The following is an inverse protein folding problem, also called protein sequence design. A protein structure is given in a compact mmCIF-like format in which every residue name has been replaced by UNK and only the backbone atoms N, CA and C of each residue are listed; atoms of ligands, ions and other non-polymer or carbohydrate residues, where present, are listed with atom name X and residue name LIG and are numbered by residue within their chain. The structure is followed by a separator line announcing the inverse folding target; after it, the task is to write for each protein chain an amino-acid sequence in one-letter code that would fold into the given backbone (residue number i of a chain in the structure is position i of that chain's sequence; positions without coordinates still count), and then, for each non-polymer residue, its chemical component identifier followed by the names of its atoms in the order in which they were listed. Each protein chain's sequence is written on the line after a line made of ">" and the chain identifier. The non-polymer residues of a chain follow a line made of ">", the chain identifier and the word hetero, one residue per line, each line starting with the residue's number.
data_IF_998777759469
#
_entry.id   IF_998777759469
#
_cell.length_a   1.000
_cell.length_b   1.000
_cell.length_c   1.000
_cell.angle_alpha   90.00
_cell.angle_beta   90.00
_cell.angle_gamma   90.00
#
_symmetry.space_group_name_H-M   'P 1'
#
loop_
_entity.id
_entity.type
_entity.pdbx_description
1 polymer ?
#
# COMPACT_ATOMS: atom_id res chain seq x y z
N UNK A 1 -24.32 43.57 38.19
CA UNK A 1 -23.53 43.78 37.16
C UNK A 1 -21.87 44.20 36.68
N UNK A 2 -21.48 42.70 36.80
CA UNK A 2 -19.85 42.81 36.25
C UNK A 2 -20.05 41.93 35.13
N UNK A 3 -19.28 42.81 34.17
CA UNK A 3 -19.47 42.43 32.64
C UNK A 3 -18.20 41.58 32.75
N UNK A 4 -18.35 40.35 32.58
CA UNK A 4 -17.26 38.96 32.18
C UNK A 4 -16.94 39.71 30.55
N UNK A 5 -16.22 40.18 30.37
CA UNK A 5 -15.45 40.32 29.29
C UNK A 5 -14.96 39.14 28.61
N UNK A 6 -15.78 39.09 27.49
CA UNK A 6 -15.10 38.15 26.62
C UNK A 6 -13.40 38.01 26.03
N UNK A 7 -12.89 37.86 26.48
CA UNK A 7 -11.57 37.59 26.06
C UNK A 7 -11.56 36.76 24.87
N UNK A 8 -12.46 36.78 23.86
CA UNK A 8 -12.50 36.32 22.34
C UNK A 8 -10.41 36.65 22.23
N UNK A 9 -9.72 35.45 22.32
CA UNK A 9 -8.79 35.25 22.11
C UNK A 9 -8.68 35.36 20.58
N UNK A 10 -8.38 36.53 19.66
CA UNK A 10 -8.07 36.99 18.63
C UNK A 10 -6.66 35.87 17.82
N UNK A 11 -6.92 34.66 17.28
CA UNK A 11 -6.30 34.29 16.64
C UNK A 11 -5.78 34.67 15.07
N UNK A 12 -5.49 35.96 15.51
CA UNK A 12 -5.19 36.98 14.16
C UNK A 12 -3.53 36.60 14.00
N UNK A 13 -2.88 35.46 13.93
CA UNK A 13 -1.64 35.48 13.78
C UNK A 13 -1.09 35.13 12.42
N UNK A 14 -1.79 34.43 11.87
CA UNK A 14 -1.73 33.45 10.88
C UNK A 14 -0.48 32.21 10.70
N UNK A 15 -0.05 32.16 12.31
CA UNK A 15 0.76 31.37 12.69
C UNK A 15 0.00 29.40 12.65
N UNK A 16 0.82 28.93 12.04
CA UNK A 16 0.19 27.71 11.95
C UNK A 16 1.10 26.54 12.90
N UNK A 17 1.20 25.70 13.94
CA UNK A 17 1.37 23.97 14.61
C UNK A 17 1.00 23.19 13.98
N UNK A 18 2.06 22.09 14.23
CA UNK A 18 1.51 20.89 13.47
C UNK A 18 1.54 20.23 15.11
N UNK A 19 0.90 19.08 15.18
CA UNK A 19 1.30 18.18 16.06
C UNK A 19 1.11 16.60 15.71
N UNK A 20 1.96 15.31 15.68
CA UNK A 20 2.37 14.33 15.39
C UNK A 20 2.19 13.40 16.45
N UNK A 21 1.40 12.51 16.94
CA UNK A 21 1.33 11.37 17.54
C UNK A 21 2.23 10.15 16.46
N UNK A 22 2.66 9.89 17.53
CA UNK A 22 3.69 8.44 16.52
C UNK A 22 2.83 7.57 17.32
N UNK A 23 2.15 6.64 16.82
CA UNK A 23 1.89 5.32 17.65
C UNK A 23 0.97 4.96 16.37
N UNK A 24 1.25 3.57 16.29
CA UNK A 24 0.49 2.49 14.96
C UNK A 24 -0.57 1.99 15.64
N UNK A 25 -0.85 1.67 16.68
CA UNK A 25 -2.47 1.50 17.06
C UNK A 25 -2.84 1.57 16.62
N UNK A 26 -4.43 1.00 15.96
CA UNK A 26 -5.83 1.46 15.88
C UNK A 26 -6.15 2.94 16.69
N UNK A 27 -6.41 3.25 15.74
CA UNK A 27 -7.07 5.16 16.71
C UNK A 27 -8.28 5.61 16.40
N UNK A 28 -9.08 6.39 16.78
CA UNK A 28 -10.28 7.48 16.48
C UNK A 28 -9.41 8.67 16.73
N UNK A 29 -10.13 9.74 16.14
CA UNK A 29 -9.85 11.30 16.48
C UNK A 29 -11.35 11.57 16.34
N UNK A 30 -11.59 12.89 17.21
CA UNK A 30 -13.22 13.56 16.92
C UNK A 30 -13.12 14.73 17.16
N UNK A 31 -13.81 15.63 16.79
CA UNK A 31 -13.52 17.32 16.93
C UNK A 31 -14.70 17.38 17.78
N UNK A 32 -14.82 18.12 18.64
CA UNK A 32 -15.44 18.64 19.71
C UNK A 32 -16.40 20.23 19.14
N UNK A 33 -17.57 20.21 19.99
CA UNK A 33 -17.84 21.29 19.35
C UNK A 33 -17.16 22.37 20.11
N UNK A 34 -16.72 22.74 21.11
CA UNK A 34 -15.18 23.48 21.25
C UNK A 34 -13.96 23.26 19.89
N UNK A 35 -13.07 24.22 20.20
CA UNK A 35 -12.12 24.03 19.32
C UNK A 35 -10.96 22.73 19.83
N UNK A 36 -11.34 21.34 20.24
CA UNK A 36 -10.86 20.83 20.75
C UNK A 36 -10.32 18.95 19.60
N UNK A 37 -10.15 18.34 19.71
CA UNK A 37 -9.18 17.01 19.31
C UNK A 37 -9.03 16.25 20.44
N UNK A 38 -10.02 14.99 20.05
CA UNK A 38 -10.07 14.19 20.97
C UNK A 38 -9.30 12.65 20.33
N UNK A 39 -8.40 11.86 20.92
CA UNK A 39 -7.91 10.85 19.88
C UNK A 39 -7.83 10.03 21.34
N UNK A 40 -7.93 8.57 20.05
CA UNK A 40 -8.31 7.60 21.49
C UNK A 40 -7.54 5.80 20.36
N UNK A 41 -6.37 5.93 21.20
CA UNK A 41 -6.14 4.55 20.66
C UNK A 41 -6.00 3.20 21.71
N UNK A 42 -6.24 2.38 20.59
CA UNK A 42 -6.62 1.01 21.71
C UNK A 42 -5.24 0.02 22.09
N UNK A 43 -3.85 0.77 22.39
CA UNK A 43 -2.86 0.72 22.25
C UNK A 43 -1.91 1.52 22.42
N UNK A 44 -0.16 1.42 22.54
CA UNK A 44 1.17 1.84 22.54
C UNK A 44 1.20 2.68 23.46
N UNK A 45 2.08 4.43 23.49
CA UNK A 45 2.17 4.98 24.18
C UNK A 45 1.97 6.16 23.72
N UNK A 46 1.75 7.11 24.66
CA UNK A 46 1.19 9.14 23.58
C UNK A 46 3.03 9.23 23.63
N UNK A 47 3.32 9.42 22.27
CA UNK A 47 4.83 9.95 22.12
C UNK A 47 4.48 11.23 21.09
N UNK A 48 4.22 12.30 21.58
CA UNK A 48 3.49 13.67 20.63
C UNK A 48 5.16 14.40 20.68
N UNK A 49 5.15 14.88 19.39
CA UNK A 49 6.02 15.83 18.62
C UNK A 49 5.17 17.36 18.26
N UNK A 50 5.64 18.08 18.97
CA UNK A 50 4.74 19.74 18.44
C UNK A 50 5.90 20.37 17.49
N UNK A 51 5.32 21.10 16.35
CA UNK A 51 6.21 21.84 15.20
C UNK A 51 5.24 22.96 15.39
N UNK A 52 6.01 24.34 15.46
CA UNK A 52 6.05 25.33 16.05
C UNK A 52 5.86 26.58 14.47
N UNK A 53 5.89 26.11 13.52
CA UNK A 53 6.15 26.96 12.06
C UNK A 53 6.91 28.02 12.55
N UNK A 54 6.77 29.42 12.29
CA UNK A 54 5.09 29.78 12.22
C UNK A 54 4.26 29.95 11.04
N UNK A 55 4.95 29.26 9.95
CA UNK A 55 4.28 29.25 8.39
C UNK A 55 3.89 27.93 7.98
N UNK A 56 3.16 27.86 7.45
CA UNK A 56 2.71 26.14 7.36
C UNK A 56 3.99 25.33 6.47
N UNK A 57 4.98 26.15 5.65
CA UNK A 57 5.47 25.39 4.60
C UNK A 57 7.36 25.47 5.91
N UNK A 58 7.08 25.97 7.08
CA UNK A 58 8.08 25.88 8.12
C UNK A 58 7.68 24.03 9.04
N UNK A 59 6.36 24.85 9.42
CA UNK A 59 5.68 23.27 10.05
C UNK A 59 5.68 21.77 9.45
N UNK A 60 6.20 21.83 8.00
CA UNK A 60 6.42 20.68 7.33
C UNK A 60 7.33 20.21 6.68
N UNK A 61 8.39 21.53 7.12
CA UNK A 61 9.60 21.26 6.80
C UNK A 61 10.84 21.12 8.32
N UNK A 62 9.63 21.26 9.33
CA UNK A 62 10.21 20.80 11.03
C UNK A 62 9.81 19.07 11.00
N UNK A 63 8.12 18.75 10.47
CA UNK A 63 7.78 17.56 10.35
C UNK A 63 8.71 16.67 9.79
N UNK A 64 9.09 16.93 8.88
CA UNK A 64 9.79 16.31 7.19
C UNK A 64 11.33 16.13 7.87
N UNK A 65 11.61 16.84 8.98
CA UNK A 65 12.87 17.04 9.44
C UNK A 65 13.06 15.90 10.59
N UNK A 66 11.94 15.24 11.31
CA UNK A 66 11.71 14.79 11.92
C UNK A 66 11.75 13.01 11.53
N UNK A 67 10.77 12.48 10.14
CA UNK A 67 10.03 11.80 9.89
C UNK A 67 11.05 11.40 8.60
N UNK A 68 11.70 12.43 8.03
CA UNK A 68 13.07 12.22 6.94
C UNK A 68 11.63 13.04 5.69
N UNK A 69 12.87 13.24 4.66
CA UNK A 69 12.44 14.20 3.58
C UNK A 69 12.18 13.23 2.65
N UNK A 70 11.19 13.60 1.87
CA UNK A 70 10.81 12.79 0.72
C UNK A 70 12.02 12.62 -0.66
N UNK A 71 11.91 10.80 -1.20
CA UNK A 71 12.55 10.59 -2.52
C UNK A 71 12.69 11.62 -3.23
N UNK A 72 13.78 11.36 -3.94
CA UNK A 72 13.86 12.48 -5.07
C UNK A 72 13.65 11.53 -6.36
N UNK A 73 12.62 11.55 -6.82
CA UNK A 73 11.83 10.82 -8.34
C UNK A 73 13.02 11.16 -9.44
N UNK A 74 13.14 9.94 -10.20
CA UNK A 74 13.32 10.03 -11.83
C UNK A 74 12.73 10.71 -12.13
N UNK A 75 13.64 11.32 -13.20
CA UNK A 75 12.95 12.52 -14.37
C UNK A 75 11.73 11.92 -14.93
N UNK A 76 12.02 10.99 -15.65
CA UNK A 76 11.05 10.32 -16.58
C UNK A 76 9.96 9.78 -15.50
N UNK A 77 9.62 9.47 -13.99
CA UNK A 77 8.51 9.57 -13.18
C UNK A 77 7.77 10.72 -13.28
N UNK A 78 8.06 11.79 -13.69
CA UNK A 78 7.20 12.97 -13.81
C UNK A 78 6.55 13.16 -14.90
N UNK A 79 6.49 11.89 -15.98
CA UNK A 79 5.80 12.02 -17.20
C UNK A 79 4.31 11.52 -17.11
N UNK A 80 3.80 11.25 -18.34
CA UNK A 80 2.49 11.24 -18.13
C UNK A 80 2.81 9.21 -17.66
N UNK A 81 1.82 8.72 -17.35
CA UNK A 81 1.96 7.27 -16.77
C UNK A 81 0.50 6.74 -17.35
N UNK A 82 0.55 5.68 -17.83
CA UNK A 82 -0.65 5.08 -18.17
C UNK A 82 -0.45 3.66 -17.80
N UNK A 83 -1.99 2.96 -17.25
CA UNK A 83 -2.17 1.63 -16.55
C UNK A 83 -3.79 1.53 -16.95
N UNK A 84 -3.70 0.06 -16.53
CA UNK A 84 -5.28 -0.35 -16.60
C UNK A 84 -5.07 -1.76 -16.00
N UNK A 85 -6.01 -2.07 -14.96
CA UNK A 85 -6.56 -3.46 -14.83
C UNK A 85 -7.45 -3.94 -15.67
N UNK A 86 -6.85 -5.45 -16.24
CA UNK A 86 -7.50 -5.58 -17.26
C UNK A 86 -7.13 -5.28 -18.88
N UNK A 87 -5.64 -5.40 -19.30
CA UNK A 87 -5.58 -5.24 -20.45
C UNK A 87 -5.73 -6.30 -21.46
N UNK A 88 -6.40 -7.51 -21.12
CA UNK A 88 -6.37 -9.02 -21.24
C UNK A 88 -5.52 -9.56 -21.70
N UNK A 89 -4.73 -8.92 -22.91
CA UNK A 89 -3.21 -9.78 -23.66
C UNK A 89 -2.31 -8.55 -24.19
N UNK A 90 -1.13 -9.14 -24.43
CA UNK A 90 -0.29 -8.04 -24.58
C UNK A 90 -0.60 -7.79 -26.13
N UNK A 91 -1.46 -8.10 -26.85
CA UNK A 91 -2.01 -7.23 -28.47
C UNK A 91 -2.94 -6.45 -27.91
N UNK A 92 -3.40 -6.21 -27.12
CA UNK A 92 -4.26 -5.45 -26.69
C UNK A 92 -3.40 -4.11 -26.40
N UNK A 93 -2.51 -4.42 -25.09
CA UNK A 93 -1.63 -3.59 -24.51
C UNK A 93 -0.62 -2.82 -25.71
N UNK A 94 -0.53 -3.56 -26.44
CA UNK A 94 0.43 -2.88 -27.52
C UNK A 94 -0.31 -1.83 -28.48
N UNK A 95 -1.22 -2.08 -28.56
CA UNK A 95 -2.48 -1.73 -29.30
C UNK A 95 -2.97 -0.11 -28.73
N UNK A 96 -2.84 0.04 -27.36
CA UNK A 96 -3.12 1.29 -26.68
C UNK A 96 -2.11 2.05 -26.69
N UNK A 97 -1.04 1.05 -26.50
CA UNK A 97 0.44 2.09 -26.30
C UNK A 97 0.75 2.38 -27.62
N UNK A 98 0.62 1.79 -29.00
CA UNK A 98 0.57 2.24 -30.19
C UNK A 98 -0.13 3.71 -30.55
N UNK A 99 -1.47 3.52 -30.14
CA UNK A 99 -2.68 4.45 -30.31
C UNK A 99 -2.10 5.63 -30.00
N UNK A 100 -1.57 6.07 -28.70
CA UNK A 100 -1.08 7.02 -28.05
C UNK A 100 -0.44 7.63 -28.38
N UNK A 101 0.54 6.48 -28.88
CA UNK A 101 1.74 7.50 -29.53
C UNK A 101 1.81 7.86 -31.03
N UNK A 102 0.69 7.16 -31.99
CA UNK A 102 0.17 7.45 -33.24
C UNK A 102 -0.46 8.50 -32.87
N UNK A 103 -1.12 9.27 -31.88
CA UNK A 103 -1.73 10.22 -31.33
C UNK A 103 -0.75 11.47 -31.39
N UNK A 104 0.16 11.46 -30.73
CA UNK A 104 0.80 12.21 -30.87
C UNK A 104 1.27 12.67 -29.24
N UNK A 105 0.25 11.67 -28.26
CA UNK A 105 0.56 11.87 -26.53
C UNK A 105 1.59 11.93 -26.60
N UNK A 106 2.41 12.50 -25.42
CA UNK A 106 3.43 12.35 -24.64
C UNK A 106 2.88 11.00 -23.59
N UNK A 107 3.52 10.12 -23.44
CA UNK A 107 3.79 8.57 -22.78
C UNK A 107 4.96 7.99 -22.32
N UNK A 108 5.49 8.46 -21.28
CA UNK A 108 6.97 8.14 -20.83
C UNK A 108 6.69 6.68 -19.84
N UNK A 109 5.84 6.06 -19.33
CA UNK A 109 5.75 4.93 -18.43
C UNK A 109 4.69 4.24 -18.77
N UNK A 110 4.89 3.13 -19.20
CA UNK A 110 4.14 1.76 -19.63
C UNK A 110 3.73 0.98 -18.04
N UNK A 111 2.44 1.14 -17.69
CA UNK A 111 2.33 -0.16 -16.60
C UNK A 111 1.88 -1.44 -17.33
N UNK A 112 2.15 -2.66 -16.29
CA UNK A 112 1.51 -4.06 -16.32
C UNK A 112 0.84 -4.43 -15.04
N UNK A 113 -0.20 -4.78 -14.91
CA UNK A 113 -1.15 -4.73 -14.19
C UNK A 113 -1.26 -6.71 -13.85
N UNK A 114 -1.50 -6.86 -12.56
CA UNK A 114 -1.67 -8.60 -12.45
C UNK A 114 -2.10 -9.45 -13.51
N UNK A 115 -2.59 -9.01 -14.65
CA UNK A 115 -2.88 -9.69 -15.76
C UNK A 115 -1.89 -10.18 -16.47
N UNK A 116 -0.31 -9.63 -16.31
CA UNK A 116 0.60 -10.04 -17.19
C UNK A 116 1.19 -11.45 -16.17
N UNK A 117 0.78 -11.66 -15.18
CA UNK A 117 1.47 -12.79 -14.39
C UNK A 117 0.67 -14.13 -14.61
N UNK A 118 1.22 -15.16 -14.74
CA UNK A 118 0.67 -16.60 -14.41
C UNK A 118 -0.08 -16.75 -13.68
N UNK A 119 -1.02 -16.74 -13.53
CA UNK A 119 -2.76 -16.88 -12.40
C UNK A 119 -2.33 -16.19 -11.08
N UNK A 120 -1.84 -14.72 -11.66
CA UNK A 120 -1.94 -14.13 -10.60
C UNK A 120 -0.96 -14.25 -9.68
N UNK A 121 0.49 -14.52 -10.01
CA UNK A 121 1.53 -15.60 -9.00
C UNK A 121 2.46 -14.31 -9.36
N UNK A 122 3.01 -13.91 -8.24
CA UNK A 122 4.13 -12.41 -8.94
C UNK A 122 5.18 -13.38 -9.19
N UNK A 123 5.87 -12.63 -9.61
CA UNK A 123 7.57 -12.65 -10.51
C UNK A 123 7.19 -13.74 -11.47
N UNK A 124 6.19 -14.31 -11.99
CA UNK A 124 5.96 -14.91 -13.19
C UNK A 124 5.14 -14.05 -14.20
N UNK A 125 5.09 -14.72 -15.79
CA UNK A 125 5.14 -13.93 -16.80
C UNK A 125 3.71 -15.32 -17.28
N UNK A 126 2.53 -14.44 -17.65
CA UNK A 126 1.53 -15.45 -18.27
C UNK A 126 2.28 -15.81 -19.85
N UNK A 127 2.08 -17.37 -19.83
CA UNK A 127 3.15 -17.86 -21.05
C UNK A 127 1.93 -18.27 -22.40
N UNK A 128 0.54 -17.46 -22.26
CA UNK A 128 -0.28 -17.49 -23.50
C UNK A 128 -0.81 -16.26 -23.67
N UNK A 129 -1.24 -15.29 -22.65
CA UNK A 129 -1.56 -14.07 -23.31
C UNK A 129 -0.54 -12.58 -22.87
N UNK A 130 0.47 -12.93 -22.71
CA UNK A 130 1.71 -12.26 -22.51
C UNK A 130 2.78 -13.24 -23.01
N UNK A 131 2.73 -13.71 -23.51
CA UNK A 131 4.08 -14.02 -24.22
C UNK A 131 4.54 -13.00 -25.17
N UNK A 132 5.80 -13.39 -24.92
CA UNK A 132 6.79 -11.71 -25.80
C UNK A 132 6.85 -10.05 -25.08
N UNK A 133 6.14 -10.50 -23.54
CA UNK A 133 6.23 -9.36 -22.86
C UNK A 133 7.66 -8.60 -22.59
N UNK A 134 8.66 -9.66 -22.53
CA UNK A 134 10.31 -9.16 -22.43
C UNK A 134 10.16 -8.25 -23.72
N UNK A 135 10.33 -9.32 -24.78
CA UNK A 135 10.02 -8.23 -26.37
C UNK A 135 9.39 -6.89 -26.36
N UNK A 136 8.57 -6.70 -25.84
CA UNK A 136 7.95 -5.64 -26.17
C UNK A 136 7.95 -4.52 -24.99
N UNK A 137 8.45 -4.96 -23.75
CA UNK A 137 9.11 -4.04 -22.99
C UNK A 137 10.69 -3.29 -23.23
N UNK A 138 11.47 -4.27 -23.65
CA UNK A 138 12.76 -3.86 -24.58
C UNK A 138 12.53 -3.47 -25.57
N UNK A 139 11.98 -3.01 -26.35
CA UNK A 139 11.26 -2.11 -27.53
C UNK A 139 11.12 -0.83 -27.01
N UNK A 140 10.02 -0.55 -25.92
CA UNK A 140 9.45 0.48 -25.64
C UNK A 140 10.73 1.43 -24.87
N UNK A 141 11.33 0.64 -24.05
CA UNK A 141 12.75 0.99 -23.65
C UNK A 141 13.58 1.91 -24.36
N UNK A 142 13.86 1.11 -25.49
CA UNK A 142 14.74 1.42 -26.86
C UNK A 142 14.22 2.84 -27.46
N UNK A 143 12.12 2.94 -27.18
CA UNK A 143 12.01 4.31 -27.92
C UNK A 143 12.41 5.43 -26.77
N UNK A 144 12.56 5.23 -25.11
CA UNK A 144 12.71 6.16 -24.44
C UNK A 144 11.93 5.68 -23.34
N UNK A 145 10.75 4.95 -23.53
CA UNK A 145 9.85 4.87 -22.51
C UNK A 145 10.41 4.25 -21.25
N UNK A 146 9.73 4.10 -19.97
CA UNK A 146 9.74 2.91 -18.80
C UNK A 146 8.75 1.96 -18.53
N UNK A 147 8.89 1.14 -18.03
CA UNK A 147 8.35 0.48 -17.45
C UNK A 147 8.00 0.04 -16.14
N UNK A 148 6.75 -0.03 -15.60
CA UNK A 148 6.44 -0.24 -14.15
C UNK A 148 5.73 -1.21 -13.92
N UNK A 149 5.54 -2.50 -12.98
CA UNK A 149 4.84 -3.82 -13.17
C UNK A 149 4.04 -3.74 -11.59
N UNK A 150 3.56 -4.18 -11.76
CA UNK A 150 2.58 -4.38 -10.13
C UNK A 150 3.21 -5.55 -9.22
N UNK A 151 3.53 -5.66 -7.99
CA UNK A 151 3.75 -6.77 -7.29
C UNK A 151 2.70 -6.42 -5.74
N UNK A 152 2.20 -7.81 -5.59
CA UNK A 152 1.63 -8.17 -4.36
C UNK A 152 2.69 -8.35 -3.70
N UNK A 153 2.15 -8.26 -2.16
CA UNK A 153 3.20 -8.92 -1.15
C UNK A 153 3.02 -10.60 -0.62
N UNK A 154 1.67 -11.03 -1.04
CA UNK A 154 1.31 -11.77 -1.20
C UNK A 154 1.99 -13.68 -2.28
N UNK A 155 2.22 -14.44 -1.43
CA UNK A 155 2.73 -15.55 -2.59
C UNK A 155 1.68 -16.55 -2.09
N UNK A 156 1.26 -17.41 -3.45
CA UNK A 156 0.23 -18.31 -3.41
C UNK A 156 0.91 -20.09 -2.13
N UNK A 157 0.07 -20.09 -1.95
CA UNK A 157 -0.08 -21.57 -1.36
C UNK A 157 0.44 -22.84 -2.33
N UNK A 158 1.55 -23.09 -2.96
CA UNK A 158 2.26 -23.90 -3.11
C UNK A 158 3.07 -23.92 -3.09
N UNK A 159 3.32 -25.01 -2.30
CA UNK A 159 4.71 -26.10 -1.56
C UNK A 159 5.62 -27.22 -2.32
N UNK A 160 5.32 -26.94 -3.60
CA UNK A 160 5.58 -28.44 -3.94
C UNK A 160 6.40 -27.42 -5.44
N UNK A 161 6.00 -26.53 -6.45
CA UNK A 161 6.37 -26.17 -7.43
C UNK A 161 6.51 -24.88 -7.43
N UNK A 162 5.69 -24.02 -7.17
CA UNK A 162 6.40 -22.55 -7.05
C UNK A 162 7.47 -21.99 -5.90
N UNK A 163 8.00 -21.92 -6.70
CA UNK A 163 9.87 -21.71 -6.33
C UNK A 163 9.69 -20.61 -4.77
N UNK A 164 9.17 -19.07 -5.16
CA UNK A 164 9.06 -18.29 -4.42
C UNK A 164 8.68 -18.52 -2.84
N UNK A 165 7.27 -19.84 -3.03
CA UNK A 165 6.74 -20.13 -1.92
C UNK A 165 7.79 -21.16 -1.08
N UNK A 166 8.19 -22.13 -2.30
CA UNK A 166 9.45 -23.20 -1.09
C UNK A 166 10.10 -22.82 -0.55
N UNK A 167 11.40 -21.71 -1.07
CA UNK A 167 12.25 -20.86 -0.83
C UNK A 167 11.43 -20.04 0.40
N UNK A 168 10.84 -19.61 0.38
CA UNK A 168 10.15 -18.56 2.03
C UNK A 168 9.70 -19.66 3.02
N UNK A 169 9.36 -20.78 2.22
CA UNK A 169 8.54 -21.76 3.78
C UNK A 169 10.13 -21.97 4.20
N UNK A 170 10.71 -22.35 3.39
CA UNK A 170 12.64 -23.00 3.67
C UNK A 170 13.36 -21.73 4.77
N UNK A 171 13.23 -20.64 4.62
CA UNK A 171 13.97 -19.05 4.66
C UNK A 171 13.46 -18.58 6.07
N UNK A 172 12.16 -19.37 6.18
CA UNK A 172 11.13 -18.73 7.55
C UNK A 172 10.46 -17.41 6.99
N UNK A 173 9.84 -16.89 6.05
CA UNK A 173 10.23 -15.42 5.79
C UNK A 173 8.70 -14.84 5.81
N UNK A 174 7.37 -15.72 6.20
CA UNK A 174 6.50 -16.15 6.51
C UNK A 174 5.86 -15.91 7.63
N UNK A 175 4.72 -15.02 8.10
CA UNK A 175 4.05 -14.66 8.75
C UNK A 175 3.06 -15.81 9.59
N UNK A 176 3.00 -16.39 10.66
CA UNK A 176 2.57 -17.29 11.45
C UNK A 176 1.63 -17.31 12.28
N UNK A 177 0.68 -18.29 13.00
CA UNK A 177 0.22 -18.44 14.24
C UNK A 177 1.09 -18.96 15.23
N UNK A 178 0.12 -18.33 16.28
CA UNK A 178 1.41 -17.82 18.02
C UNK A 178 1.69 -20.08 18.31
N UNK A 179 1.56 -20.32 17.28
CA UNK A 179 1.56 -21.92 17.18
C UNK A 179 2.35 -22.41 15.95
N UNK A 180 3.00 -21.39 15.65
CA UNK A 180 4.31 -21.57 14.12
C UNK A 180 3.96 -22.48 13.04
N UNK A 181 2.79 -22.45 13.04
CA UNK A 181 1.82 -22.81 11.78
C UNK A 181 1.72 -21.54 11.03
N UNK A 182 2.03 -21.53 9.24
CA UNK A 182 1.96 -20.68 8.41
C UNK A 182 0.27 -20.14 8.58
N UNK A 183 0.23 -18.87 8.51
CA UNK A 183 -1.01 -18.15 8.30
C UNK A 183 -1.48 -18.12 7.19
N UNK A 184 -2.61 -18.47 6.65
CA UNK A 184 -3.01 -18.52 5.07
C UNK A 184 -4.04 -17.56 5.47
N UNK A 185 -4.25 -16.74 4.05
CA UNK A 185 -4.95 -15.86 3.59
C UNK A 185 -5.49 -15.93 2.27
N UNK A 186 -6.05 -15.22 1.33
CA UNK A 186 -6.71 -15.39 0.35
C UNK A 186 -6.25 -13.56 -0.05
N UNK A 187 -6.09 -14.09 -1.79
CA UNK A 187 -6.02 -12.68 -2.48
C UNK A 187 -5.64 -13.17 -4.32
N UNK A 188 -5.70 -12.12 -4.67
CA UNK A 188 -5.64 -12.67 -6.38
C UNK A 188 -5.56 -13.81 -6.71
N UNK A 189 -4.27 -14.57 -6.71
CA UNK A 189 -3.82 -15.90 -6.75
C UNK A 189 -4.68 -17.26 -6.03
N UNK A 190 -5.71 -16.96 -5.17
CA UNK A 190 -5.87 -17.83 -4.65
C UNK A 190 -5.70 -18.01 -3.08
N UNK A 191 -5.36 -18.66 -2.41
CA UNK A 191 -4.77 -19.18 -1.19
C UNK A 191 -3.21 -18.61 -0.95
N UNK A 192 -3.00 -18.13 -0.12
CA UNK A 192 -1.39 -17.50 -0.33
C UNK A 192 -1.18 -16.85 1.11
N UNK A 193 0.01 -16.77 1.53
CA UNK A 193 0.95 -16.44 3.01
C UNK A 193 1.69 -15.26 2.30
N UNK A 194 1.34 -14.64 3.42
CA UNK A 194 2.00 -13.24 3.62
C UNK A 194 3.13 -13.04 4.12
N UNK A 195 4.37 -12.52 3.46
CA UNK A 195 5.67 -12.38 4.07
C UNK A 195 5.94 -11.54 5.37
N UNK A 196 6.77 -11.56 5.98
CA UNK A 196 7.09 -10.84 7.56
C UNK A 196 8.39 -9.73 7.07
N UNK A 197 7.79 -8.74 6.52
CA UNK A 197 9.30 -7.45 6.00
C UNK A 197 9.71 -7.01 7.22
N UNK A 198 9.35 -7.16 8.28
CA UNK A 198 10.23 -6.78 9.27
C UNK A 198 11.63 -7.15 9.90
N UNK A 199 11.58 -8.76 9.17
CA UNK A 199 12.72 -9.57 9.53
C UNK A 199 13.64 -9.27 8.03
N UNK A 200 14.96 -9.21 8.48
CA UNK A 200 15.91 -9.29 7.38
C UNK A 200 16.31 -10.54 6.52
N UNK A 201 15.64 -11.23 6.87
CA UNK A 201 15.76 -12.90 6.17
C UNK A 201 14.39 -12.75 5.06
N UNK A 202 13.34 -12.03 5.82
CA UNK A 202 12.25 -11.53 4.67
C UNK A 202 13.07 -10.55 3.08
N UNK A 203 13.48 -9.41 4.13
CA UNK A 203 13.97 -8.39 2.99
C UNK A 203 14.84 -8.80 2.18
N UNK A 204 16.25 -9.47 2.47
CA UNK A 204 17.29 -10.81 1.80
C UNK A 204 16.16 -11.46 0.55
N UNK A 205 15.41 -12.43 0.82
CA UNK A 205 14.50 -13.26 0.26
C UNK A 205 13.66 -12.42 -1.16
N UNK A 206 13.16 -11.12 -0.44
CA UNK A 206 12.35 -10.60 -1.63
C UNK A 206 13.03 -9.71 -2.26
N UNK A 207 14.56 -8.94 -2.15
CA UNK A 207 15.56 -8.20 -2.87
C UNK A 207 15.81 -9.15 -4.13
N UNK A 208 16.18 -10.71 -3.66
CA UNK A 208 16.61 -11.57 -4.27
C UNK A 208 15.76 -12.01 -5.46
N UNK A 209 14.57 -11.90 -4.75
CA UNK A 209 13.34 -12.29 -6.08
C UNK A 209 13.10 -11.14 -7.41
N UNK A 210 13.09 -9.70 -6.42
CA UNK A 210 12.77 -9.02 -7.14
C UNK A 210 14.14 -8.87 -8.28
N UNK A 211 15.36 -9.00 -8.02
CA UNK A 211 16.63 -9.10 -8.95
C UNK A 211 16.47 -10.10 -9.77
N UNK A 212 16.12 -11.02 -9.75
CA UNK A 212 16.45 -12.33 -10.11
C UNK A 212 14.69 -12.07 -11.60
N UNK A 213 13.94 -11.53 -11.05
CA UNK A 213 13.18 -11.43 -12.17
C UNK A 213 13.33 -10.16 -12.96
N UNK A 214 13.86 -9.51 -12.20
CA UNK A 214 14.38 -8.27 -13.27
C UNK A 214 15.29 -8.58 -14.12
N UNK A 215 16.43 -9.78 -13.75
CA UNK A 215 17.39 -9.62 -14.65
C UNK A 215 17.41 -10.63 -16.08
N UNK A 216 16.30 -11.78 -15.38
CA UNK A 216 16.23 -13.10 -15.95
C UNK A 216 14.44 -13.24 -16.85
N UNK A 217 13.73 -12.50 -15.87
CA UNK A 217 11.85 -12.45 -16.53
C UNK A 217 11.89 -11.03 -17.28
N UNK A 218 11.97 -9.74 -16.85
CA UNK A 218 11.17 -9.20 -16.98
C UNK A 218 11.84 -7.71 -17.00
N UNK A 219 12.56 -6.59 -17.68
CA UNK A 219 13.28 -5.55 -17.34
C UNK A 219 12.50 -4.26 -17.12
N UNK A 220 12.39 -4.32 -15.36
CA UNK A 220 12.07 -2.93 -15.21
C UNK A 220 12.24 -2.13 -14.65
N UNK A 221 11.87 -0.49 -14.70
CA UNK A 221 12.63 0.63 -14.24
C UNK A 221 11.76 1.38 -13.06
N UNK A 222 11.18 0.48 -12.57
CA UNK A 222 10.27 0.90 -11.21
C UNK A 222 8.81 -0.24 -10.72
N UNK A 223 8.58 -0.62 -9.63
CA UNK A 223 7.30 -1.12 -8.82
C UNK A 223 6.74 -0.30 -8.01
N UNK A 224 5.48 -1.57 -8.72
CA UNK A 224 3.82 -0.84 -8.09
C UNK A 224 3.53 -1.75 -7.14
N UNK A 225 3.80 -1.73 -5.61
CA UNK A 225 3.69 -2.69 -4.42
C UNK A 225 2.58 -2.06 -4.21
N UNK A 226 1.29 -2.94 -4.05
CA UNK A 226 -0.14 -2.78 -3.95
C UNK A 226 -1.03 -3.79 -2.94
N UNK A 227 -1.93 -3.75 -2.35
CA UNK A 227 -2.54 -4.89 -1.45
C UNK A 227 -1.71 -5.36 -0.29
N UNK A 228 -0.66 -3.91 0.25
CA UNK A 228 0.38 -4.05 1.24
C UNK A 228 -0.60 -3.46 2.81
N UNK A 229 -1.67 -3.37 2.90
CA UNK A 229 -2.26 -3.17 3.96
C UNK A 229 -1.67 -4.05 4.99
N UNK A 230 -1.68 -4.98 5.04
CA UNK A 230 -1.97 -6.38 4.03
C UNK A 230 -3.31 -6.24 3.64
N UNK A 231 -3.76 -6.23 2.54
CA UNK A 231 -5.47 -6.68 2.22
C UNK A 231 -5.27 -8.19 1.86
N UNK A 232 -6.61 -8.91 2.53
CA UNK A 232 -6.78 -9.99 2.16
C UNK A 232 -8.45 -10.40 2.22
N UNK A 233 -8.82 -11.02 0.93
CA UNK A 233 -10.23 -11.26 0.64
C UNK A 233 -11.23 -12.02 1.90
N UNK A 234 -12.04 -10.77 2.19
CA UNK A 234 -13.14 -11.97 3.01
C UNK A 234 -12.51 -12.47 4.16
N UNK A 235 -11.62 -12.15 4.97
CA UNK A 235 -11.40 -12.58 6.20
C UNK A 235 -12.18 -12.37 7.04
N UNK A 236 -12.83 -13.74 8.22
CA UNK A 236 -13.79 -13.92 8.58
C UNK A 236 -15.03 -14.05 8.01
N UNK A 237 -15.94 -14.25 7.10
CA UNK A 237 -16.81 -13.86 6.26
C UNK A 237 -16.74 -15.24 5.58
N UNK A 238 -17.75 -16.00 5.17
CA UNK A 238 -17.89 -17.50 5.01
C UNK A 238 -17.48 -17.62 3.51
N UNK A 239 -17.31 -16.78 2.49
CA UNK A 239 -16.61 -16.74 0.83
C UNK A 239 -16.47 -16.05 0.73
N UNK A 240 -14.78 -16.08 0.24
CA UNK A 240 -14.51 -15.34 -0.57
C UNK A 240 -15.33 -14.19 -1.64
N UNK A 241 -14.80 -13.14 -1.44
CA UNK A 241 -16.40 -12.42 -3.07
C UNK A 241 -16.03 -12.93 -4.27
N UNK A 242 -14.47 -13.30 -4.62
CA UNK A 242 -13.98 -13.81 -6.08
C UNK A 242 -14.26 -15.38 -5.74
N UNK A 243 -14.66 -15.95 -5.39
CA UNK A 243 -14.39 -17.38 -4.71
C UNK A 243 -14.73 -18.85 -6.29
N UNK A 244 -15.40 -18.01 -7.08
CA UNK A 244 -15.27 -18.33 -8.07
C UNK A 244 -14.29 -18.45 -9.68
N UNK A 245 -13.63 -17.19 -9.08
CA UNK A 245 -12.81 -17.02 -9.68
C UNK A 245 -11.17 -17.90 -9.13
N UNK A 246 -11.14 -17.66 -7.91
CA UNK A 246 -9.91 -18.19 -7.19
C UNK A 246 -9.99 -19.61 -7.29
N UNK A 247 -11.22 -20.34 -7.37
CA UNK A 247 -11.66 -21.79 -6.99
C UNK A 247 -11.63 -22.39 -5.94
N UNK A 248 -11.30 -21.68 -4.62
CA UNK A 248 -11.68 -21.88 -3.12
C UNK A 248 -12.71 -21.01 -2.21
N UNK A 249 -13.13 -22.25 -1.59
CA UNK A 249 -14.43 -21.27 -0.54
C UNK A 249 -13.82 -20.79 1.20
N UNK A 250 -12.19 -21.47 0.73
CA UNK A 250 -11.52 -20.91 1.82
C UNK A 250 -11.59 -19.45 2.16
N UNK A 251 -11.43 -19.24 3.27
CA UNK A 251 -11.26 -17.28 3.93
C UNK A 251 -10.60 -18.19 5.43
N UNK A 252 -9.65 -16.99 5.72
CA UNK A 252 -8.91 -16.61 7.13
C UNK A 252 -9.84 -16.27 8.07
N UNK A 253 -9.66 -17.45 9.39
CA UNK A 253 -10.94 -17.12 10.67
C UNK A 253 -10.06 -16.86 11.28
N UNK A 254 -10.09 -15.68 12.14
CA UNK A 254 -9.74 -15.29 13.06
C UNK A 254 -10.16 -15.71 14.63
N UNK A 255 -9.56 -16.00 15.52
CA UNK A 255 -9.89 -16.43 16.69
C UNK A 255 -10.41 -15.33 17.50
N UNK A 256 -11.75 -15.36 18.43
CA UNK A 256 -12.15 -14.36 18.93
C UNK A 256 -11.84 -14.17 20.11
N UNK A 257 -11.08 -13.29 20.12
CA UNK A 257 -10.02 -12.56 21.25
C UNK A 257 -9.95 -10.89 22.00
N UNK A 258 -9.24 -10.35 22.32
CA UNK A 258 -9.24 -9.56 22.75
C UNK A 258 -8.33 -8.16 22.00
N UNK A 259 -7.89 -9.16 20.98
CA UNK A 259 -6.65 -8.60 19.78
C UNK A 259 -7.93 -8.02 18.98
N UNK A 260 -8.62 -9.26 18.43
CA UNK A 260 -9.26 -9.10 17.23
C UNK A 260 -10.38 -8.02 17.43
N UNK A 261 -11.04 -8.39 18.73
CA UNK A 261 -12.41 -7.67 18.69
C UNK A 261 -11.68 -6.59 20.62
N UNK A 262 -10.96 -5.62 20.40
CA UNK A 262 -10.98 -5.02 21.55
C UNK A 262 -11.94 -4.07 22.22
N UNK A 263 -11.77 -3.66 24.02
CA UNK A 263 -12.79 -2.99 24.45
C UNK A 263 -13.12 -2.01 23.92
N UNK A 264 -12.49 -0.96 23.68
CA UNK A 264 -12.88 -0.23 22.33
C UNK A 264 -12.37 -0.34 21.07
N UNK A 265 -13.78 -0.75 20.70
CA UNK A 265 -14.23 -0.90 19.08
C UNK A 265 -13.84 0.93 18.15
N UNK A 266 -12.71 1.13 17.26
CA UNK A 266 -12.43 1.71 16.51
C UNK A 266 -13.82 2.09 15.05
N UNK A 267 -14.04 3.24 14.53
CA UNK A 267 -14.48 3.79 13.82
C UNK A 267 -14.18 2.12 12.37
N UNK A 268 -12.84 2.05 12.36
CA UNK A 268 -12.10 0.71 11.91
C UNK A 268 -12.75 -0.33 11.79
N UNK A 269 -13.12 -0.74 12.96
CA UNK A 269 -13.98 -2.15 13.19
C UNK A 269 -15.47 -2.10 12.70
N UNK A 270 -16.07 -1.08 14.08
CA UNK A 270 -17.47 -0.88 14.10
C UNK A 270 -18.38 -0.34 12.28
N UNK A 271 -17.52 0.36 11.13
CA UNK A 271 -18.07 1.35 9.83
C UNK A 271 -18.97 -0.04 9.01
N UNK A 272 -18.04 -1.18 9.31
CA UNK A 272 -19.15 -2.56 8.09
C UNK A 272 -19.73 -3.30 8.63
N UNK A 273 -20.40 -2.93 10.41
CA UNK A 273 -21.81 -3.42 10.65
C UNK A 273 -22.50 -3.40 10.51
N UNK A 274 -22.66 -2.03 9.15
CA UNK A 274 -24.25 -1.68 8.87
C UNK A 274 -23.98 -2.77 7.36
N UNK A 275 -23.36 -3.18 7.43
CA UNK A 275 -22.70 -3.72 5.41
C UNK A 275 -22.79 -5.35 5.82
N UNK A 276 -22.36 -5.41 6.89
CA UNK A 276 -21.90 -6.80 7.41
C UNK A 276 -23.48 -7.70 8.12
N UNK A 277 -23.23 -8.94 7.95
CA UNK A 277 -24.74 -9.73 8.59
C UNK A 277 -24.07 -9.85 10.29
N UNK A 278 -22.28 -9.54 10.26
CA UNK A 278 -22.18 -9.51 11.61
C UNK A 278 -21.39 -8.10 12.37
N UNK A 279 -20.91 -8.34 13.47
CA UNK A 279 -20.08 -7.30 14.21
C UNK A 279 -18.97 -7.31 13.26
N UNK A 280 -18.33 -6.52 13.03
CA UNK A 280 -17.09 -6.17 12.37
C UNK A 280 -16.13 -6.33 13.36
N UNK A 281 -14.79 -6.83 13.32
CA UNK A 281 -13.42 -6.80 13.68
C UNK A 281 -12.32 -6.53 12.94
N UNK A 282 -11.07 -6.11 14.07
CA UNK A 282 -10.10 -5.37 13.15
C UNK A 282 -9.45 -6.35 12.03
N UNK A 283 -9.67 -7.65 11.96
CA UNK A 283 -9.20 -8.60 11.11
C UNK A 283 -10.29 -8.77 10.12
N UNK A 284 -11.02 -7.76 9.97
CA UNK A 284 -11.90 -8.20 8.92
C UNK A 284 -10.90 -7.42 7.54
N UNK A 285 -10.80 -8.72 6.66
CA UNK A 285 -10.11 -8.12 5.23
C UNK A 285 -8.58 -7.85 5.20
N UNK A 286 -8.09 -8.70 6.67
CA UNK A 286 -6.45 -8.38 6.83
C UNK A 286 -6.33 -9.53 6.94
N UNK A 287 -4.95 -9.93 8.20
CA UNK A 287 -4.50 -10.80 8.61
C UNK A 287 -4.98 -10.73 10.16
N UNK A 288 -5.05 -11.50 10.96
CA UNK A 288 -5.42 -12.34 12.54
C UNK A 288 -4.25 -11.36 13.36
N UNK A 289 -5.50 -10.64 14.38
CA UNK A 289 -4.27 -9.48 14.98
C UNK A 289 -3.09 -10.28 16.19
N UNK A 290 -3.33 -11.42 16.16
CA UNK A 290 -3.01 -12.58 16.62
C UNK A 290 -1.40 -12.97 16.04
N UNK A 291 -1.54 -12.44 14.64
CA UNK A 291 -0.08 -13.13 14.10
C UNK A 291 1.01 -12.53 14.81
N UNK A 292 2.17 -13.02 14.93
CA UNK A 292 3.31 -12.76 15.19
C UNK A 292 4.34 -12.39 14.00
N UNK A 293 5.07 -11.03 14.28
CA UNK A 293 5.71 -10.28 13.45
C UNK A 293 7.34 -9.71 14.25
N UNK A 294 8.25 -9.79 12.79
CA UNK A 294 9.57 -8.94 13.61
C UNK A 294 10.72 -10.55 13.94
N UNK A 295 11.46 -9.57 14.14
CA UNK A 295 12.94 -10.61 14.61
C UNK A 295 12.70 -11.61 16.02
N UNK A 296 13.12 -12.61 16.08
CA UNK A 296 12.86 -13.50 17.56
C UNK A 296 14.06 -12.32 18.26
N UNK A 297 12.84 -12.03 19.71
CA UNK A 297 13.29 -11.07 20.63
C UNK A 297 14.38 -12.26 21.61
N UNK A 298 15.61 -12.15 21.80
CA UNK A 298 16.29 -12.71 23.00
C UNK A 298 15.98 -13.29 24.24
N UNK A 299 14.91 -12.87 24.55
CA UNK A 299 14.41 -12.61 26.08
C UNK A 299 13.17 -13.52 26.25
N UNK A 300 12.46 -13.54 24.98
CA UNK A 300 10.88 -14.21 25.04
C UNK A 300 11.06 -15.81 24.01
N UNK A 301 12.17 -15.38 23.04
CA UNK A 301 11.96 -16.54 21.75
C UNK A 301 10.89 -16.54 20.89
N UNK A 302 10.17 -15.43 21.09
CA UNK A 302 9.14 -15.33 19.94
C UNK A 302 9.67 -13.81 18.94
N UNK A 303 8.94 -14.02 17.82
CA UNK A 303 8.74 -12.33 17.33
C UNK A 303 8.39 -11.15 18.25
N UNK A 304 9.07 -10.69 17.76
CA UNK A 304 9.05 -9.38 18.58
C UNK A 304 7.40 -8.56 19.12
N UNK A 305 6.93 -8.55 17.55
CA UNK A 305 5.55 -7.51 17.36
C UNK A 305 4.44 -8.52 17.25
N UNK A 306 3.37 -8.27 17.90
CA UNK A 306 1.86 -8.84 16.89
C UNK A 306 1.28 -7.52 16.48
N UNK A 307 1.11 -8.64 15.04
CA UNK A 307 0.10 -7.77 14.01
C UNK A 307 -0.79 -6.76 14.55
N UNK A 308 -1.37 -7.25 15.71
CA UNK A 308 -2.44 -6.29 16.36
C UNK A 308 -1.18 -4.40 16.67
N UNK A 309 -0.45 -4.51 17.10
CA UNK A 309 0.38 -3.50 16.79
C UNK A 309 1.13 -2.84 15.88
N UNK A 310 1.03 -3.71 14.88
CA UNK A 310 1.82 -3.28 13.67
C UNK A 310 0.90 -2.89 11.93
N UNK A 311 -0.29 -3.37 12.58
CA UNK A 311 -0.99 -3.60 11.17
C UNK A 311 -1.43 -2.18 10.77
N UNK A 312 -2.44 -2.03 11.63
CA UNK A 312 -3.94 -0.81 11.41
C UNK A 312 -3.35 0.42 10.62
N UNK A 313 -2.07 0.85 11.37
CA UNK A 313 -1.47 2.09 10.41
C UNK A 313 0.19 1.58 9.61
N UNK A 314 -0.29 0.68 9.24
CA UNK A 314 0.48 0.01 7.53
C UNK A 314 1.65 -0.10 8.08
N UNK A 315 1.90 -0.24 8.75
CA UNK A 315 3.41 -0.10 9.21
C UNK A 315 3.84 -1.64 8.67
N UNK A 316 2.85 -2.70 7.80
CA UNK A 316 3.40 -3.74 6.84
C UNK A 316 3.76 -3.10 5.26
N UNK A 317 2.77 -2.55 5.21
CA UNK A 317 3.36 -1.41 3.50
C UNK A 317 4.63 -0.89 3.69
N UNK A 318 4.73 0.08 4.72
CA UNK A 318 5.82 0.64 5.17
C UNK A 318 7.05 -0.18 5.37
N UNK A 319 7.29 -1.08 5.74
CA UNK A 319 8.09 -2.11 6.04
C UNK A 319 8.62 -2.98 4.40
N UNK A 320 7.53 -3.25 3.76
CA UNK A 320 7.68 -3.24 2.34
C UNK A 320 8.51 -2.80 1.66
N UNK A 321 7.96 -1.15 1.55
CA UNK A 321 8.59 0.14 0.48
C UNK A 321 10.31 0.40 0.57
N UNK A 322 10.86 0.40 1.79
CA UNK A 322 12.23 0.51 1.68
C UNK A 322 13.21 -0.35 1.23
N UNK A 323 12.89 -2.37 1.28
CA UNK A 323 13.31 -3.03 0.56
C UNK A 323 13.44 -3.25 -0.67
N UNK A 324 11.71 -2.96 -0.94
CA UNK A 324 11.35 -2.97 -2.23
C UNK A 324 12.43 -2.14 -3.47
N UNK A 325 12.42 -0.78 -3.05
CA UNK A 325 13.20 0.61 -3.13
C UNK A 325 14.71 0.00 -3.69
N UNK A 326 15.11 -0.28 -2.24
CA UNK A 326 16.50 -0.77 -2.65
C UNK A 326 16.83 -2.44 -3.72
N UNK A 327 16.03 -2.96 -3.35
CA UNK A 327 16.10 -4.33 -4.32
C UNK A 327 16.18 -3.99 -5.94
N UNK A 328 15.06 -2.97 -6.31
CA UNK A 328 14.86 -2.27 -7.73
C UNK A 328 16.17 -1.62 -8.16
N UNK A 329 16.56 -0.79 -6.84
CA UNK A 329 17.94 0.50 -7.38
C UNK A 329 19.05 -0.53 -7.34
N UNK A 330 19.09 -1.74 -6.52
CA UNK A 330 20.17 -2.32 -6.81
C UNK A 330 20.13 -3.05 -8.10
N UNK A 331 19.33 -3.56 -8.58
CA UNK A 331 18.96 -4.31 -9.97
C UNK A 331 19.08 -3.45 -10.94
N UNK A 332 18.58 -2.19 -11.20
CA UNK A 332 19.05 -1.31 -12.18
C UNK A 332 20.36 -1.00 -12.10
N UNK A 333 20.48 -0.54 -10.93
CA UNK A 333 22.04 0.56 -10.77
C UNK A 333 21.61 1.51 -10.92
N UNK A 334 19.89 2.56 -10.69
CA UNK A 334 19.88 3.68 -11.06
C UNK A 334 18.85 4.01 -10.24
N UNK A 335 18.71 5.37 -9.95
CA UNK A 335 17.68 5.87 -9.34
C UNK A 335 16.16 5.44 -10.01
N UNK A 336 15.39 4.75 -9.14
CA UNK A 336 14.28 3.97 -9.40
C UNK A 336 13.25 4.35 -8.75
N UNK A 337 11.62 4.41 -8.87
CA UNK A 337 10.46 4.93 -8.21
C UNK A 337 9.89 3.32 -7.86
N UNK A 338 9.12 3.88 -6.38
CA UNK A 338 8.09 3.01 -6.27
C UNK A 338 6.86 3.32 -5.66
N UNK A 339 5.72 2.88 -6.32
CA UNK A 339 4.25 3.12 -5.74
C UNK A 339 3.60 2.28 -4.77
N UNK A 340 3.33 2.82 -3.31
CA UNK A 340 2.99 1.76 -2.30
C UNK A 340 1.58 2.79 -2.18
N UNK A 341 0.91 1.23 -2.17
CA UNK A 341 -0.76 1.77 -1.63
C UNK A 341 -1.13 1.94 0.05
N UNK A 342 -0.57 1.25 0.64
CA UNK A 342 -0.40 1.76 1.76
C UNK A 342 0.73 2.23 2.74
N UNK A 343 0.56 3.37 3.38
CA UNK A 343 1.50 4.59 3.75
C UNK A 343 1.57 4.87 5.43
N UNK A 344 2.57 4.89 6.36
CA UNK A 344 2.55 5.32 7.41
C UNK A 344 3.35 6.78 7.19
N UNK A 345 4.18 7.34 8.64
CA UNK A 345 4.14 8.64 8.94
C UNK A 345 5.78 8.26 8.59
N UNK A 346 6.73 8.92 7.35
CA UNK A 346 7.88 8.70 6.86
C UNK A 346 7.87 7.82 5.85
N UNK A 347 6.93 7.24 4.89
CA UNK A 347 7.09 6.23 3.80
C UNK A 347 7.34 7.29 2.80
N UNK A 348 7.27 8.49 2.82
CA UNK A 348 7.68 9.64 1.40
C UNK A 348 9.12 9.43 1.36
N UNK A 349 9.98 9.38 2.25
CA UNK A 349 11.51 8.78 2.17
C UNK A 349 11.75 7.86 0.91
N UNK A 350 10.72 6.91 0.73
CA UNK A 350 11.44 5.65 0.20
C UNK A 350 10.19 5.42 -1.48
N UNK A 351 9.11 6.22 -1.17
CA UNK A 351 8.10 5.87 -2.10
C UNK A 351 7.05 7.17 -2.33
N UNK A 352 6.48 7.10 -3.75
CA UNK A 352 5.09 7.80 -3.54
C UNK A 352 3.80 7.07 -3.09
N UNK A 353 2.81 7.77 -3.69
CA UNK A 353 1.59 7.42 -3.16
C UNK A 353 0.77 7.18 -4.18
N UNK A 354 -0.23 6.70 -4.73
CA UNK A 354 -1.36 6.80 -5.48
C UNK A 354 -2.77 7.02 -4.26
N UNK A 355 -4.11 7.83 -4.78
CA UNK A 355 -5.07 7.69 -3.66
C UNK A 355 -5.65 6.88 -3.50
N UNK A 356 -5.25 5.67 -4.51
CA UNK A 356 -6.27 4.11 -4.58
C UNK A 356 -7.29 4.09 -5.17
N UNK A 357 -8.26 3.25 -5.12
CA UNK A 357 -9.37 2.88 -5.98
C UNK A 357 -10.69 3.67 -5.48
N UNK A 358 -10.39 5.03 -6.64
CA UNK A 358 -11.37 5.95 -6.69
C UNK A 358 -12.80 5.79 -7.83
N UNK A 359 -13.51 6.35 -7.94
CA UNK A 359 -14.60 5.72 -8.66
C UNK A 359 -14.65 7.15 -9.51
N UNK A 360 -15.23 7.01 -10.84
CA UNK A 360 -15.14 8.04 -12.22
C UNK A 360 -16.30 8.74 -11.72
N UNK A 361 -15.85 9.53 -10.94
CA UNK A 361 -17.13 10.48 -10.56
C UNK A 361 -16.38 12.27 -10.21
N UNK A 362 -17.39 13.64 -10.13
CA UNK A 362 -17.05 14.20 -10.01
C UNK A 362 -16.79 15.15 -8.51
N UNK A 363 -17.27 13.71 -7.64
CA UNK A 363 -17.04 14.34 -6.37
C UNK A 363 -15.51 13.44 -5.77
N UNK A 364 -15.12 12.42 -6.64
CA UNK A 364 -13.69 11.77 -6.54
C UNK A 364 -12.80 12.58 -6.86
N UNK A 365 -13.30 13.28 -8.17
CA UNK A 365 -12.39 14.33 -9.08
C UNK A 365 -12.01 15.51 -7.82
N UNK A 366 -12.62 15.92 -7.16
CA UNK A 366 -12.70 17.04 -5.52
C UNK A 366 -11.77 16.46 -4.48
N UNK A 367 -12.26 15.42 -4.66
CA UNK A 367 -11.33 14.33 -3.62
C UNK A 367 -10.36 14.37 -3.26
N UNK A 368 -9.72 14.31 -5.07
CA UNK A 368 -8.49 14.15 -5.36
C UNK A 368 -7.37 15.27 -5.07
N UNK A 369 -8.08 16.37 -5.00
CA UNK A 369 -7.52 17.95 -4.51
C UNK A 369 -7.06 17.65 -3.36
N UNK A 370 -8.39 17.21 -2.60
CA UNK A 370 -7.80 17.00 -1.10
C UNK A 370 -6.80 16.52 -0.87
N UNK A 371 -6.80 15.46 -1.65
CA UNK A 371 -6.22 13.74 -0.88
C UNK A 371 -4.13 14.45 -1.18
N UNK A 372 -4.10 14.74 -2.35
CA UNK A 372 -2.87 15.49 -3.09
C UNK A 372 -2.26 16.41 -1.74
N UNK A 373 -3.36 17.48 -1.52
CA UNK A 373 -2.73 18.40 -0.55
C UNK A 373 -2.55 18.00 0.90
N UNK A 374 -3.20 17.08 1.04
CA UNK A 374 -2.99 16.23 2.30
C UNK A 374 -1.70 15.49 2.32
N UNK A 375 -1.43 14.76 1.33
CA UNK A 375 -0.39 13.93 1.24
C UNK A 375 0.80 14.95 1.30
N UNK A 376 0.89 16.14 0.60
CA UNK A 376 2.18 16.84 0.46
C UNK A 376 2.17 17.52 2.07
N UNK A 377 1.15 17.72 2.78
CA UNK A 377 1.58 17.80 4.53
C UNK A 377 1.79 16.53 5.07
N UNK A 378 1.47 15.23 4.77
CA UNK A 378 2.18 14.20 5.51
C UNK A 378 3.72 13.96 4.89
N UNK A 379 4.46 14.48 4.05
CA UNK A 379 5.62 14.75 3.34
C UNK A 379 6.13 13.33 2.16
N UNK A 380 5.02 13.41 1.16
CA UNK A 380 4.50 13.02 0.33
C UNK A 380 4.10 13.30 -0.65
N UNK A 381 5.19 14.58 -1.23
CA UNK A 381 4.79 15.75 -2.46
C UNK A 381 5.00 14.14 -3.87
N UNK A 382 5.19 13.16 -4.18
CA UNK A 382 5.00 12.35 -5.38
C UNK A 382 3.89 11.68 -4.99
N UNK A 383 2.74 12.19 -5.38
CA UNK A 383 1.20 11.69 -5.12
C UNK A 383 0.10 11.96 -6.53
N UNK A 384 -0.76 11.81 -6.28
CA UNK A 384 -1.73 11.22 -7.33
C UNK A 384 -2.87 10.39 -7.17
N UNK A 385 -4.11 10.77 -7.88
CA UNK A 385 -5.06 9.93 -8.24
C UNK A 385 -5.44 9.42 -9.70
N UNK A 386 -5.95 8.21 -9.74
CA UNK A 386 -6.02 7.68 -11.90
C UNK A 386 -7.39 8.34 -11.79
N UNK A 387 -6.52 8.91 -12.60
CA UNK A 387 -7.16 10.08 -14.09
C UNK A 387 -8.60 9.60 -14.57
N UNK A 388 -9.44 10.36 -14.83
CA UNK A 388 -10.54 9.27 -15.41
C UNK A 388 -11.23 8.28 -14.14
N UNK A 389 -10.80 7.83 -13.20
CA UNK A 389 -11.44 7.28 -12.40
C UNK A 389 -10.75 5.67 -12.35
N UNK A 390 -10.90 5.12 -11.24
CA UNK A 390 -10.73 3.51 -11.85
C UNK A 390 -11.76 3.01 -11.61
N UNK A 391 -12.89 2.82 -10.68
CA UNK A 391 -14.16 2.12 -10.68
C UNK A 391 -14.95 2.91 -11.75
N UNK A 392 -15.93 2.11 -12.33
CA UNK A 392 -17.14 2.77 -13.46
C UNK A 392 -16.33 3.16 -14.56
N UNK A 393 -17.44 3.15 -15.32
CA UNK A 393 -16.90 4.03 -16.65
C UNK A 393 -17.16 5.47 -16.82
N UNK A 394 -16.06 6.66 -16.99
CA UNK A 394 -16.24 7.48 -17.35
C UNK A 394 -17.26 8.20 -18.18
N UNK A 395 -17.53 9.65 -18.10
CA UNK A 395 -17.71 10.01 -19.31
C UNK A 395 -17.05 10.67 -19.95
N UNK A 396 -16.81 11.18 -21.42
CA UNK A 396 -16.09 11.79 -21.78
C UNK A 396 -15.51 13.38 -21.44
N UNK A 397 -16.91 14.27 -20.80
CA UNK A 397 -16.50 15.79 -20.05
C UNK A 397 -15.89 15.45 -19.29
N UNK A 398 -16.17 14.41 -18.17
CA UNK A 398 -14.77 14.33 -17.08
C UNK A 398 -13.55 13.72 -17.21
N UNK A 399 -13.40 12.96 -18.35
CA UNK A 399 -12.29 12.71 -18.56
C UNK A 399 -11.21 14.00 -19.27
N UNK A 400 -12.03 14.88 -19.84
CA UNK A 400 -11.36 15.64 -20.81
C UNK A 400 -11.32 16.96 -19.19
N UNK A 401 -11.78 17.15 -18.20
CA UNK A 401 -11.53 17.46 -16.64
C UNK A 401 -10.29 17.23 -16.07
#
# INVERSE_FOLDING_TARGET
>A
MEQQTSNKTQISSGQMHGVLLLNSNAMDYSFGPEPSLTIRTIGGILDFFVFLGPSPEQVIQQYTWLVGRSFLPPYWGLGFHLSRLDYGNLTHMQMVNKRNRDAGIPLDVQYADIDYMDAKKDFTIDPINYRGLKEFFSQIRTDGMRTIVILDPGTIDDQKYYVPTVEGIKEDVFIKWENERLMKGICWPGELFMPDFFTNRTRTWWSRWIQDFHRINLTVDGLWIDMNEPALFNTNDDFAWNWNMTGTNYTLKCPQNKLDDPPYRTKAAFRYDETMNRTGCLSDRTLCMTALQGEIDPSTGKPKYRHYDVHRYDLYGWSQTKPTLDAIQSATGKRSMILPRSTFVGSGQWGGHWLGDNEASWLEMKQSLIGMIEFNWFGIPFNGADICGFDKSPTEEMCIR
#
